data_IF_668002517829
#
_entry.id   IF_668002517829
#
_cell.length_a   1.000
_cell.length_b   1.000
_cell.length_c   1.000
_cell.angle_alpha   90.00
_cell.angle_beta   90.00
_cell.angle_gamma   90.00
#
_symmetry.space_group_name_H-M   'P 1'
#
loop_
_entity.id
_entity.type
_entity.pdbx_description
1 polymer ?
#
# COMPACT_ATOMS: atom_id res chain seq x y z
N UNK A 1 -0.84 8.23 20.19
CA UNK A 1 -0.01 8.77 19.27
C UNK A 1 0.98 7.60 18.54
N UNK A 2 0.97 7.65 17.36
CA UNK A 2 1.91 6.58 16.67
C UNK A 2 2.93 7.16 16.42
N UNK A 3 4.21 6.26 16.03
CA UNK A 3 5.52 6.39 16.69
C UNK A 3 5.76 6.96 15.22
N UNK A 4 6.09 8.27 15.01
CA UNK A 4 7.26 8.33 13.59
C UNK A 4 7.54 7.69 12.58
N UNK A 5 8.34 7.01 13.44
CA UNK A 5 9.17 6.00 12.71
C UNK A 5 8.48 4.79 12.55
N UNK A 6 7.23 4.54 13.28
CA UNK A 6 5.88 3.35 12.76
C UNK A 6 5.34 4.17 11.79
N UNK A 7 4.74 5.11 11.41
CA UNK A 7 4.53 5.72 10.18
C UNK A 7 5.20 5.47 8.96
N UNK A 8 6.08 6.59 9.32
CA UNK A 8 7.44 6.38 8.31
C UNK A 8 7.61 4.55 7.99
N UNK A 9 7.57 3.99 8.88
CA UNK A 9 7.78 2.12 8.50
C UNK A 9 6.78 1.59 7.21
N UNK A 10 5.19 2.17 8.05
CA UNK A 10 3.93 1.77 7.08
C UNK A 10 4.12 2.88 5.66
N UNK A 11 4.52 3.25 5.26
CA UNK A 11 4.96 4.18 4.41
C UNK A 11 5.90 3.76 3.16
N UNK A 12 6.48 2.99 3.56
CA UNK A 12 7.67 2.22 2.91
C UNK A 12 7.24 0.74 2.78
N UNK A 13 6.64 0.18 3.57
CA UNK A 13 5.78 -1.08 3.11
C UNK A 13 4.82 -0.80 2.09
N UNK A 14 3.99 0.13 2.21
CA UNK A 14 2.65 0.60 1.57
C UNK A 14 4.04 0.48 -0.14
N UNK A 15 4.36 1.86 -0.05
CA UNK A 15 5.17 1.67 -1.42
C UNK A 15 6.02 0.69 -1.82
N UNK A 16 6.86 -0.28 -1.07
CA UNK A 16 7.55 -1.52 -1.62
C UNK A 16 6.61 -2.06 -2.03
N UNK A 17 5.39 -2.78 -1.63
CA UNK A 17 4.17 -3.39 -1.65
C UNK A 17 3.30 -2.85 -3.10
N UNK A 18 3.40 -2.01 -3.45
CA UNK A 18 2.79 -1.14 -4.20
C UNK A 18 3.54 -1.39 -5.83
N UNK A 19 4.89 -1.05 -5.67
CA UNK A 19 5.38 -1.60 -6.46
C UNK A 19 6.23 -3.06 -7.21
N UNK A 20 5.69 -4.27 -6.28
CA UNK A 20 6.24 -5.20 -6.16
C UNK A 20 4.66 -5.89 -6.85
N UNK A 21 3.39 -5.16 -6.32
CA UNK A 21 2.30 -5.72 -7.40
C UNK A 21 2.51 -5.17 -8.88
N UNK A 22 2.84 -4.41 -9.38
CA UNK A 22 3.26 -3.60 -10.34
C UNK A 22 4.23 -4.40 -11.30
N UNK A 23 5.43 -4.56 -10.44
CA UNK A 23 6.21 -5.66 -10.87
C UNK A 23 5.77 -7.52 -11.63
N UNK A 24 4.66 -8.21 -10.63
CA UNK A 24 3.97 -9.17 -10.85
C UNK A 24 2.96 -9.32 -12.25
N UNK A 25 2.35 -8.11 -11.74
CA UNK A 25 1.48 -7.56 -12.81
C UNK A 25 2.07 -7.62 -14.10
N UNK A 26 3.35 -6.91 -14.32
CA UNK A 26 3.87 -6.75 -16.10
C UNK A 26 4.85 -7.74 -16.29
N UNK A 27 5.80 -8.58 -15.35
CA UNK A 27 6.37 -9.33 -15.36
C UNK A 27 6.00 -10.93 -16.16
N UNK A 28 4.85 -11.27 -15.64
CA UNK A 28 4.69 -12.21 -15.90
C UNK A 28 3.32 -12.31 -16.67
N UNK A 29 2.95 -13.45 -17.80
CA UNK A 29 1.81 -13.80 -18.73
C UNK A 29 0.63 -14.02 -17.54
N UNK A 30 -0.81 -13.50 -17.90
CA UNK A 30 -2.02 -13.56 -16.90
C UNK A 30 -1.74 -15.65 -16.31
N UNK A 31 -1.79 -15.60 -15.27
CA UNK A 31 -2.10 -16.52 -14.76
C UNK A 31 -2.67 -16.92 -13.36
N UNK A 32 -3.50 -18.20 -12.87
CA UNK A 32 -4.18 -17.96 -11.69
C UNK A 32 -3.22 -17.86 -10.59
N UNK A 33 -1.97 -18.35 -10.38
CA UNK A 33 -1.10 -17.92 -9.39
C UNK A 33 -0.48 -16.58 -9.25
N UNK A 34 -0.11 -16.02 -10.29
CA UNK A 34 -0.33 -15.12 -10.28
C UNK A 34 -0.80 -13.86 -9.64
N UNK A 35 -2.26 -14.09 -10.07
CA UNK A 35 -3.61 -13.14 -9.59
C UNK A 35 -3.94 -13.25 -8.15
N UNK A 36 -3.63 -14.60 -7.48
CA UNK A 36 -3.83 -15.24 -6.32
C UNK A 36 -2.66 -14.00 -5.83
N UNK A 37 -0.94 -14.41 -5.87
CA UNK A 37 -0.45 -13.25 -5.47
C UNK A 37 -0.45 -12.05 -5.53
N UNK A 38 -1.37 -11.27 -6.20
CA UNK A 38 -1.55 -9.62 -6.84
C UNK A 38 -2.91 -9.79 -5.22
N UNK A 39 -3.82 -11.00 -5.19
CA UNK A 39 -4.72 -10.59 -4.54
C UNK A 39 -4.38 -9.89 -2.81
N UNK A 40 -3.10 -11.54 -2.49
CA UNK A 40 -2.74 -11.37 -1.35
C UNK A 40 -2.18 -10.32 -0.82
N UNK A 41 -1.26 -9.58 -1.75
CA UNK A 41 -0.41 -8.45 -1.58
C UNK A 41 -1.78 -7.20 -1.34
N UNK A 42 -2.71 -7.12 -2.27
CA UNK A 42 -3.63 -6.20 -1.30
C UNK A 42 -4.03 -6.20 -0.43
N UNK A 43 -4.64 -7.40 -0.27
CA UNK A 43 -5.41 -7.99 1.13
C UNK A 43 -4.53 -7.33 2.22
N UNK A 44 -3.36 -7.94 1.93
CA UNK A 44 -2.38 -7.59 3.25
C UNK A 44 -2.18 -6.06 3.80
N UNK A 45 -2.03 -5.84 2.59
CA UNK A 45 -1.64 -3.28 2.50
C UNK A 45 -3.24 -3.26 3.16
N UNK A 46 -4.27 -4.12 2.35
CA UNK A 46 -5.62 -3.65 3.46
C UNK A 46 -5.75 -3.97 5.19
N UNK A 47 -5.17 -4.96 5.64
CA UNK A 47 -5.16 -5.45 6.79
C UNK A 47 -4.29 -4.05 7.62
N UNK A 48 -3.17 -4.48 6.82
CA UNK A 48 -2.49 -3.21 7.34
C UNK A 48 -2.51 -1.74 7.74
N UNK A 49 -3.22 -1.35 6.35
CA UNK A 49 -3.86 0.18 6.35
C UNK A 49 -5.30 0.55 7.53
N UNK A 50 -6.18 -0.80 7.66
CA UNK A 50 -7.20 -1.12 8.82
C UNK A 50 -6.37 -1.13 10.02
N UNK A 51 -5.70 -1.93 10.25
CA UNK A 51 -4.92 -2.32 11.84
C UNK A 51 -4.61 -0.95 12.34
N UNK A 52 -3.53 -0.53 11.61
CA UNK A 52 -2.43 0.14 12.01
C UNK A 52 -2.40 1.83 11.35
N UNK A 53 -2.90 2.06 10.76
CA UNK A 53 -3.28 3.63 10.21
C UNK A 53 -4.48 3.85 10.80
N UNK A 54 -5.85 3.48 10.05
CA UNK A 54 -7.15 3.57 10.17
C UNK A 54 -7.65 3.40 11.55
N UNK A 55 -7.65 2.48 12.13
CA UNK A 55 -7.89 2.34 13.53
C UNK A 55 -7.67 3.29 14.85
N UNK A 56 -6.61 3.22 14.43
CA UNK A 56 -5.67 4.46 15.66
C UNK A 56 -6.15 6.10 15.42
N UNK A 57 -5.92 5.85 14.43
CA UNK A 57 -6.82 7.51 14.11
C UNK A 57 -8.47 7.64 14.14
N UNK A 58 -9.25 6.77 13.80
CA UNK A 58 -10.56 6.67 13.92
C UNK A 58 -11.06 6.69 15.68
N UNK A 59 -10.12 6.02 16.54
CA UNK A 59 -10.34 6.55 17.99
C UNK A 59 -10.21 8.01 18.24
N UNK A 60 -9.59 8.87 17.67
CA UNK A 60 -9.49 9.92 18.03
C UNK A 60 -10.33 10.97 17.48
N UNK A 61 -10.13 10.90 16.10
CA UNK A 61 -11.41 11.57 15.37
C UNK A 61 -11.04 11.12 13.81
N UNK A 62 -12.57 10.35 13.14
CA UNK A 62 -12.90 9.90 12.19
C UNK A 62 -12.52 10.60 10.57
N UNK A 63 -12.86 11.69 11.02
CA UNK A 63 -12.61 12.60 9.29
C UNK A 63 -11.08 12.71 9.76
N UNK A 64 -10.38 13.03 10.03
CA UNK A 64 -8.75 12.97 10.17
C UNK A 64 -7.92 11.23 10.26
N UNK A 65 -8.78 10.01 10.48
CA UNK A 65 -8.57 8.90 9.94
C UNK A 65 -8.22 8.57 8.42
N UNK A 66 -9.47 9.22 7.79
CA UNK A 66 -9.73 8.90 6.57
C UNK A 66 -8.82 9.83 5.43
N UNK A 67 -8.27 10.50 5.80
CA UNK A 67 -7.12 11.67 5.13
C UNK A 67 -5.97 11.22 5.94
N UNK A 68 -5.83 10.36 7.18
CA UNK A 68 -4.33 9.54 7.79
C UNK A 68 -4.22 8.72 6.78
N UNK A 69 -5.45 7.46 6.65
CA UNK A 69 -5.15 6.78 5.56
C UNK A 69 -4.41 6.77 4.03
N UNK A 70 -4.92 7.91 3.27
CA UNK A 70 -5.15 8.47 2.01
C UNK A 70 -3.07 8.85 1.95
N UNK A 71 -2.33 9.54 2.98
CA UNK A 71 -1.61 10.24 3.40
C UNK A 71 -0.76 8.50 3.40
N UNK A 72 -0.74 7.90 4.40
CA UNK A 72 0.32 6.95 4.78
C UNK A 72 0.39 5.98 3.95
N UNK A 73 -0.66 5.48 3.53
CA UNK A 73 -1.15 4.07 2.87
C UNK A 73 -1.37 4.29 1.48
N UNK A 74 -2.57 4.90 1.08
CA UNK A 74 -2.97 4.79 -0.69
C UNK A 74 -1.75 5.61 -0.98
N UNK A 75 -1.12 6.69 -0.99
CA UNK A 75 -0.73 7.64 -1.80
C UNK A 75 0.75 6.98 -2.03
N UNK A 76 1.65 6.49 -1.05
CA UNK A 76 2.64 5.72 -0.91
C UNK A 76 2.46 4.58 -1.82
N UNK A 77 1.52 3.97 -1.63
CA UNK A 77 0.97 2.58 -2.38
C UNK A 77 1.08 2.72 -4.16
N UNK A 78 0.64 3.64 -4.15
CA UNK A 78 0.22 4.50 -6.02
C UNK A 78 1.54 5.13 -6.61
N UNK A 79 2.62 5.31 -5.40
CA UNK A 79 3.84 5.61 -5.83
C UNK A 79 4.69 4.80 -6.33
N UNK A 80 4.54 3.07 -5.75
CA UNK A 80 5.19 1.83 -5.76
C UNK A 80 4.65 1.70 -7.19
N UNK A 81 3.59 1.72 -7.67
CA UNK A 81 2.84 1.27 -8.56
C UNK A 81 3.31 2.35 -9.97
N UNK A 82 3.52 3.37 -9.23
CA UNK A 82 3.89 4.84 -10.62
C UNK A 82 5.61 4.38 -11.23
N UNK A 83 6.53 4.08 -10.02
CA UNK A 83 7.78 3.85 -10.40
C UNK A 83 7.77 2.56 -11.23
N UNK A 84 7.13 1.17 -10.85
CA UNK A 84 7.58 0.52 -12.31
C UNK A 84 6.88 1.05 -13.30
N UNK A 85 5.50 1.32 -13.75
CA UNK A 85 4.90 2.01 -15.02
C UNK A 85 6.33 2.92 -15.85
N UNK A 86 6.72 4.07 -15.00
CA UNK A 86 7.72 4.92 -15.05
C UNK A 86 8.93 4.06 -15.84
N UNK A 87 9.62 3.24 -14.97
CA UNK A 87 10.47 2.82 -15.60
C UNK A 87 10.22 1.55 -16.62
N UNK A 88 8.86 0.96 -17.11
CA UNK A 88 8.36 0.14 -18.06
C UNK A 88 8.17 1.16 -19.35
N UNK A 89 7.49 2.09 -18.95
CA UNK A 89 7.64 3.10 -20.12
C UNK A 89 8.43 3.75 -21.02
N UNK A 90 9.45 4.45 -19.78
CA UNK A 90 11.21 5.21 -20.45
C UNK A 90 11.79 4.23 -20.61
#
# INVERSE_FOLDING_TARGET
MLNTALTGGLMIVHLVSGYWVAVVIAGEAPSWPQAARVLLYILINMILAYEFVYKPAKDCNRSHANKHVVVVSLIPFCLGIACVIIVFVL
#
